data_IF_926433324815
#
_entry.id   IF_926433324815
#
_cell.length_a   1.000
_cell.length_b   1.000
_cell.length_c   1.000
_cell.angle_alpha   90.00
_cell.angle_beta   90.00
_cell.angle_gamma   90.00
#
_symmetry.space_group_name_H-M   'P 1'
#
loop_
_entity.id
_entity.type
_entity.pdbx_description
1 polymer ?
#
# COMPACT_ATOMS: atom_id res chain seq x y z
N UNK A 1 -11.67 -4.45 2.82
CA UNK A 1 -9.91 -4.74 2.12
C UNK A 1 -9.01 -3.95 2.84
N UNK A 2 -8.30 -3.73 3.24
CA UNK A 2 -7.43 -2.66 3.91
C UNK A 2 -5.88 -2.13 2.29
N UNK A 3 -5.24 -1.72 2.18
CA UNK A 3 -4.41 -1.02 1.23
C UNK A 3 -3.70 0.01 2.01
N UNK A 4 -2.28 -0.40 1.94
CA UNK A 4 -1.37 0.07 2.97
C UNK A 4 0.39 0.92 2.35
N UNK A 5 0.00 2.19 2.69
CA UNK A 5 1.72 2.73 2.20
C UNK A 5 2.33 3.07 3.43
N UNK A 6 3.40 2.21 3.09
CA UNK A 6 4.17 2.09 3.98
C UNK A 6 5.96 3.14 4.27
N UNK A 7 6.35 4.27 4.47
CA UNK A 7 7.16 5.25 4.69
C UNK A 7 8.66 4.89 5.62
N UNK A 8 9.89 5.34 5.36
CA UNK A 8 11.10 5.03 6.06
C UNK A 8 11.50 6.48 6.24
N UNK A 9 11.85 7.12 6.50
CA UNK A 9 12.07 8.28 7.08
C UNK A 9 11.46 9.15 6.48
N UNK A 10 12.14 9.95 6.01
CA UNK A 10 11.40 11.45 5.21
C UNK A 10 11.63 11.34 3.91
N UNK A 11 11.91 10.26 3.10
CA UNK A 11 12.12 10.39 1.98
C UNK A 11 11.95 8.93 1.22
N UNK A 12 11.64 8.00 2.07
CA UNK A 12 11.45 6.46 1.13
C UNK A 12 9.81 5.74 1.66
N UNK A 13 9.76 5.09 0.55
CA UNK A 13 8.36 4.38 0.40
C UNK A 13 8.31 2.71 -0.16
N UNK A 14 7.50 2.03 0.66
CA UNK A 14 7.67 0.75 -0.01
C UNK A 14 7.17 0.55 -1.22
N UNK A 15 7.13 0.06 -1.85
CA UNK A 15 6.83 -0.43 -3.08
C UNK A 15 6.75 -1.98 -3.28
N UNK A 16 5.88 -2.58 -3.54
CA UNK A 16 6.01 -3.88 -4.11
C UNK A 16 5.51 -4.83 -5.25
N UNK A 17 6.02 -5.09 -5.97
CA UNK A 17 5.54 -5.78 -7.15
C UNK A 17 4.43 -7.47 -6.86
N UNK A 18 3.24 -7.45 -7.18
CA UNK A 18 2.54 -8.49 -6.87
C UNK A 18 3.25 -10.01 -8.10
N UNK A 19 3.06 -11.07 -7.89
CA UNK A 19 4.00 -11.97 -8.23
C UNK A 19 2.65 -12.09 -9.68
N UNK A 20 1.56 -12.27 -9.26
CA UNK A 20 0.80 -12.71 -10.26
C UNK A 20 0.34 -11.68 -11.39
N UNK A 21 0.48 -10.63 -11.30
CA UNK A 21 0.77 -9.34 -12.46
C UNK A 21 1.74 -9.68 -13.37
N UNK A 22 2.20 -9.94 -14.67
CA UNK A 22 2.74 -9.89 -15.55
C UNK A 22 3.49 -8.69 -15.72
N UNK A 23 2.76 -7.56 -15.52
CA UNK A 23 3.35 -6.07 -15.75
C UNK A 23 4.48 -5.86 -14.57
N UNK A 24 5.27 -4.88 -14.70
CA UNK A 24 6.51 -4.31 -13.96
C UNK A 24 5.88 -3.39 -13.07
N UNK A 25 5.04 -3.16 -12.43
CA UNK A 25 3.95 -2.84 -11.56
C UNK A 25 4.49 -2.25 -10.40
N UNK A 26 4.92 -1.92 -10.03
CA UNK A 26 4.98 -1.73 -8.37
C UNK A 26 3.93 -0.98 -7.46
N UNK A 27 3.12 -1.71 -6.70
CA UNK A 27 2.35 -1.14 -5.88
C UNK A 27 2.44 -0.91 -4.41
N UNK A 28 1.04 -1.13 -3.69
CA UNK A 28 1.30 -1.28 -1.83
C UNK A 28 0.63 -2.71 -1.39
N UNK A 29 0.98 -2.75 -0.32
CA UNK A 29 0.33 -3.67 0.46
C UNK A 29 -0.80 -3.86 0.36
N UNK A 30 -1.71 -4.90 0.08
CA UNK A 30 -3.25 -4.90 0.27
C UNK A 30 -3.64 -6.51 0.71
N UNK A 31 -4.69 -6.24 1.34
CA UNK A 31 -5.11 -7.52 2.08
C UNK A 31 -6.63 -7.47 2.69
N UNK A 32 -7.34 -8.72 2.62
CA UNK A 32 -8.70 -8.81 3.28
C UNK A 32 -8.56 -8.68 4.48
N UNK A 33 -9.53 -8.13 5.55
CA UNK A 33 -9.73 -7.61 6.91
C UNK A 33 -10.40 -9.32 7.61
N UNK A 34 -10.15 -10.08 8.44
CA UNK A 34 -10.44 -11.48 8.49
C UNK A 34 -11.67 -10.84 9.90
N UNK A 35 -12.19 -12.05 10.18
CA UNK A 35 -13.53 -12.21 11.22
C UNK A 35 -13.00 -11.36 12.57
N UNK A 36 -13.33 -11.31 13.37
CA UNK A 36 -12.79 -10.51 14.32
C UNK A 36 -11.63 -9.45 14.79
N UNK A 37 -10.91 -9.08 13.47
CA UNK A 37 -9.81 -8.26 13.28
C UNK A 37 -10.54 -6.98 13.04
N UNK A 38 -9.57 -5.54 14.08
CA UNK A 38 -9.69 -4.20 13.29
C UNK A 38 -8.98 -4.06 12.29
N UNK A 39 -9.37 -2.55 11.61
CA UNK A 39 -8.29 -2.17 10.38
C UNK A 39 -7.18 -2.68 10.42
N UNK A 40 -6.87 -2.17 12.04
CA UNK A 40 -5.13 -1.93 12.24
C UNK A 40 -4.50 -3.15 12.55
N UNK A 41 -5.49 -4.19 13.12
CA UNK A 41 -4.85 -5.63 13.14
C UNK A 41 -4.43 -6.32 11.69
N UNK A 42 -5.41 -5.95 10.71
CA UNK A 42 -5.22 -6.40 9.51
C UNK A 42 -4.11 -5.83 8.94
N UNK A 43 -4.04 -4.29 9.00
CA UNK A 43 -2.59 -3.86 8.23
C UNK A 43 -1.47 -4.15 8.75
N UNK A 44 -1.04 -4.62 9.76
CA UNK A 44 -0.15 -5.19 10.81
C UNK A 44 0.38 -6.99 10.23
N UNK A 45 -0.58 -7.45 10.33
CA UNK A 45 -0.76 -8.71 9.88
C UNK A 45 -0.48 -8.89 8.48
N UNK A 46 -0.99 -8.11 7.70
CA UNK A 46 -0.59 -8.63 6.15
C UNK A 46 0.47 -7.77 5.95
N UNK A 47 0.99 -6.55 6.34
CA UNK A 47 2.26 -6.21 6.38
C UNK A 47 3.49 -7.43 6.47
N UNK A 48 3.06 -8.04 7.36
CA UNK A 48 4.33 -8.64 8.56
C UNK A 48 4.07 -9.99 7.04
N UNK A 49 2.45 -10.50 6.63
CA UNK A 49 2.65 -11.59 6.25
C UNK A 49 3.39 -11.52 4.24
N UNK A 50 3.03 -10.36 3.92
CA UNK A 50 4.13 -10.61 3.01
C UNK A 50 5.08 -9.87 2.70
N UNK A 51 6.08 -9.42 3.99
CA UNK A 51 6.95 -8.53 3.26
C UNK A 51 7.63 -8.34 4.31
N UNK A 52 7.02 -9.04 5.43
CA UNK A 52 8.02 -9.62 6.94
C UNK A 52 8.54 -8.55 7.93
N UNK A 53 8.18 -7.28 7.26
CA UNK A 53 8.31 -5.87 8.53
C UNK A 53 7.22 -5.87 9.75
N UNK A 54 7.50 -4.62 10.31
CA UNK A 54 6.96 -4.14 11.51
C UNK A 54 6.37 -2.90 10.98
N UNK A 55 5.39 -2.24 11.45
CA UNK A 55 5.25 -0.67 11.16
C UNK A 55 4.45 -0.28 12.19
N UNK A 56 4.39 0.90 12.30
CA UNK A 56 4.41 2.08 13.85
C UNK A 56 3.17 3.08 12.83
N UNK A 57 2.56 3.59 13.92
CA UNK A 57 1.94 5.02 13.87
C UNK A 57 0.83 5.02 12.43
N UNK A 58 0.30 4.02 12.59
CA UNK A 58 -0.98 4.04 11.79
C UNK A 58 -1.46 5.02 11.24
N UNK A 59 -2.16 5.56 10.52
CA UNK A 59 -3.50 6.56 10.37
C UNK A 59 -4.45 6.25 8.59
N UNK A 60 -5.31 6.32 9.04
CA UNK A 60 -6.45 6.11 8.21
C UNK A 60 -6.49 7.62 7.55
N UNK A 61 -6.36 6.99 6.29
CA UNK A 61 -6.41 8.48 5.15
C UNK A 61 -7.91 8.41 4.17
N UNK A 62 -7.99 7.63 3.62
CA UNK A 62 -9.27 7.47 2.67
C UNK A 62 -10.08 5.98 2.84
N UNK A 63 -10.77 6.29 1.43
CA UNK A 63 -11.42 4.68 1.27
C UNK A 63 -12.12 4.95 -0.27
N UNK A 64 -11.89 4.10 -1.19
CA UNK A 64 -12.73 3.80 -2.31
C UNK A 64 -13.13 2.58 -2.61
N UNK A 65 -14.51 2.52 -3.34
CA UNK A 65 -15.00 1.67 -3.00
C UNK A 65 -14.42 1.02 -5.12
N UNK A 66 -14.40 -0.30 -5.02
CA UNK A 66 -13.86 -1.31 -5.83
C UNK A 66 -14.54 -1.64 -6.61
N UNK A 67 -15.18 -2.04 -7.84
CA UNK A 67 -16.39 -2.99 -7.94
C UNK A 67 -15.92 -4.01 -8.87
N UNK A 68 -14.42 -4.53 -8.73
CA UNK A 68 -13.85 -5.39 -9.55
C UNK A 68 -13.37 -6.73 -8.44
N UNK A 69 -14.15 -7.66 -8.09
CA UNK A 69 -15.82 -7.88 -8.11
C UNK A 69 -16.70 -7.09 -7.49
N UNK A 70 -16.26 -6.68 -5.82
CA UNK A 70 -16.66 -6.34 -5.38
C UNK A 70 -16.57 -5.48 -4.02
N UNK A 71 -15.60 -4.57 -3.74
CA UNK A 71 -14.34 -4.17 -3.28
C UNK A 71 -14.72 -2.73 -2.26
N UNK A 72 -14.55 -2.58 -1.11
CA UNK A 72 -14.42 -1.58 -0.12
C UNK A 72 -13.02 -1.45 -0.21
N UNK A 73 -11.95 -0.90 -0.66
CA UNK A 73 -10.76 -0.64 -0.10
C UNK A 73 -10.35 0.65 1.35
N UNK A 74 -9.47 0.64 1.84
CA UNK A 74 -9.44 1.35 3.57
C UNK A 74 -8.26 1.55 3.12
N UNK A 75 -7.66 2.64 3.39
CA UNK A 75 -6.20 3.42 3.24
C UNK A 75 -5.78 3.31 4.24
N UNK A 76 -4.74 3.23 4.63
CA UNK A 76 -3.73 3.14 5.57
C UNK A 76 -2.27 3.85 5.28
N UNK A 77 -1.57 4.58 6.48
CA UNK A 77 -0.64 5.23 5.81
C UNK A 77 0.19 5.05 7.03
N UNK A 78 1.58 4.48 7.05
CA UNK A 78 2.29 3.95 8.42
C UNK A 78 3.78 4.00 8.03
N UNK A 79 4.34 4.36 9.64
CA UNK A 79 5.71 4.05 9.34
C UNK A 79 6.50 2.66 9.33
N UNK A 80 7.74 2.22 8.58
CA UNK A 80 8.38 1.46 8.94
C UNK A 80 8.97 1.61 10.36
N UNK A 81 9.14 0.04 11.45
CA UNK A 81 9.31 0.05 12.47
C UNK A 81 10.20 -0.81 12.81
N UNK A 82 10.61 -1.53 11.87
CA UNK A 82 11.61 -2.91 12.11
C UNK A 82 11.41 -3.95 11.18
N UNK A 83 12.56 -4.97 10.94
CA UNK A 83 12.28 -6.02 10.68
C UNK A 83 12.70 -6.13 9.23
N UNK A 84 13.25 -7.12 8.77
CA UNK A 84 13.87 -7.26 6.97
C UNK A 84 13.06 -7.83 6.33
N UNK A 85 12.99 -7.33 4.83
CA UNK A 85 12.03 -7.86 3.94
C UNK A 85 12.43 -9.35 3.83
N UNK A 86 11.51 -9.88 4.12
CA UNK A 86 11.16 -11.23 4.04
C UNK A 86 9.26 -11.09 2.93
N UNK A 87 9.79 -11.82 1.60
CA UNK A 87 8.77 -11.88 0.58
C UNK A 87 7.91 -13.15 0.69
N UNK A 88 6.26 -12.89 0.90
CA UNK A 88 5.92 -14.19 0.21
C UNK A 88 5.97 -14.42 -1.08
N UNK A 89 6.58 -15.37 -1.43
CA UNK A 89 6.55 -15.45 -3.07
C UNK A 89 5.55 -15.56 -4.08
N UNK A 90 4.48 -16.55 -3.49
CA UNK A 90 3.53 -16.32 -3.87
C UNK A 90 2.26 -15.13 -4.32
N UNK A 91 3.19 -14.61 -3.30
CA UNK A 91 2.26 -13.22 -3.81
C UNK A 91 3.00 -12.14 -3.94
N UNK A 92 4.11 -11.99 -3.77
CA UNK A 92 5.24 -10.59 -3.81
C UNK A 92 6.40 -11.15 -4.59
N UNK A 93 6.66 -11.48 -5.70
CA UNK A 93 7.55 -11.51 -6.13
C UNK A 93 9.12 -10.27 -6.16
N UNK A 94 9.14 -9.04 -5.73
CA UNK A 94 9.59 -8.18 -5.19
C UNK A 94 8.93 -7.09 -4.41
N UNK A 95 10.14 -6.69 -3.93
CA UNK A 95 9.76 -5.21 -2.80
C UNK A 95 11.35 -4.96 -2.46
N UNK A 96 10.75 -3.28 -2.41
CA UNK A 96 12.09 -2.72 -1.38
C UNK A 96 11.75 -1.00 -1.36
N UNK A 97 12.22 -0.59 -0.86
CA UNK A 97 12.29 1.26 0.09
C UNK A 97 12.53 1.57 -1.22
N UNK A 98 12.06 2.30 -2.25
CA UNK A 98 12.38 3.27 -3.06
C UNK A 98 12.38 5.12 -2.71
N UNK A 99 13.06 5.80 -3.23
CA UNK A 99 13.07 7.31 -2.60
C UNK A 99 12.21 8.38 -3.29
N UNK A 100 11.59 8.86 -3.05
CA UNK A 100 10.17 9.35 -3.42
C UNK A 100 10.74 9.91 -4.99
N UNK A 101 11.94 10.40 -5.34
CA UNK A 101 12.29 11.22 -6.35
C UNK A 101 12.83 9.67 -7.57
N UNK A 102 13.11 8.81 -7.01
CA UNK A 102 13.30 7.38 -7.78
C UNK A 102 11.87 6.03 -7.90
N UNK A 103 10.64 6.74 -7.77
CA UNK A 103 9.74 5.53 -7.85
C UNK A 103 10.04 4.65 -9.55
N UNK A 104 9.54 3.61 -9.07
CA UNK A 104 9.39 2.87 -10.02
C UNK A 104 8.22 3.24 -10.74
N UNK A 105 7.63 2.08 -11.91
CA UNK A 105 6.39 2.32 -12.85
C UNK A 105 5.24 1.95 -11.20
N UNK A 106 4.35 2.62 -11.43
CA UNK A 106 3.08 2.76 -10.61
C UNK A 106 2.09 2.42 -11.34
N UNK A 107 0.92 2.18 -9.88
CA UNK A 107 -0.11 2.32 -10.46
C UNK A 107 -1.08 3.02 -11.11
N UNK A 108 -2.00 2.82 -12.20
CA UNK A 108 -2.40 4.26 -12.83
C UNK A 108 -3.12 5.37 -12.11
N UNK A 109 -3.35 6.56 -12.63
CA UNK A 109 -4.05 7.44 -11.91
C UNK A 109 -5.52 7.14 -12.15
N UNK A 110 -6.01 7.21 -10.72
CA UNK A 110 -7.68 7.47 -10.91
C UNK A 110 -7.35 6.16 -9.45
N UNK A 111 -6.74 5.17 -9.62
CA UNK A 111 -6.80 4.04 -8.16
C UNK A 111 -6.02 5.44 -7.00
N UNK A 112 -6.90 4.07 -5.99
CA UNK A 112 -6.48 4.84 -4.70
C UNK A 112 -4.68 4.69 -4.24
N UNK A 113 -4.35 3.48 -4.99
CA UNK A 113 -3.16 3.73 -4.46
C UNK A 113 -2.07 4.16 -5.57
N UNK A 114 -2.43 4.76 -6.39
CA UNK A 114 -1.51 6.05 -7.06
C UNK A 114 -1.82 6.91 -6.60
N UNK A 115 -3.05 7.87 -6.04
CA UNK A 115 -3.75 9.14 -4.83
C UNK A 115 -2.71 8.42 -3.57
N UNK A 116 -2.38 7.38 -3.00
CA UNK A 116 -1.77 7.41 -2.22
C UNK A 116 -0.14 7.68 -2.09
N UNK A 117 0.24 7.03 -3.01
CA UNK A 117 2.17 7.77 -3.88
C UNK A 117 1.90 8.77 -3.72
N UNK A 118 1.22 9.63 -4.48
CA UNK A 118 0.92 11.12 -4.68
C UNK A 118 0.87 11.91 -3.27
N UNK A 119 0.26 11.47 -2.43
CA UNK A 119 0.10 11.55 -1.01
C UNK A 119 1.34 11.70 0.09
N UNK A 120 2.14 10.68 -0.02
CA UNK A 120 3.31 10.48 0.59
C UNK A 120 4.35 11.33 0.08
N UNK A 121 4.57 11.07 -1.61
CA UNK A 121 5.88 11.75 -2.16
C UNK A 121 5.47 13.24 -2.26
N UNK A 122 4.42 13.83 -2.99
CA UNK A 122 4.01 15.20 -3.70
C UNK A 122 3.16 15.74 -2.49
N UNK A 123 2.35 15.38 -1.74
CA UNK A 123 1.39 15.98 -0.67
C UNK A 123 0.57 16.30 -1.10
N UNK A 124 0.09 15.57 -2.20
CA UNK A 124 -1.63 15.20 -3.34
C UNK A 124 -2.46 14.97 -1.85
N UNK A 125 -3.90 15.67 -1.36
CA UNK A 125 -5.40 15.11 -0.64
C UNK A 125 -5.82 13.92 -1.68
N UNK A 126 -5.72 12.69 -0.57
CA UNK A 126 -5.66 11.04 -1.01
C UNK A 126 -7.39 11.35 -1.71
N UNK A 127 -8.14 12.11 -0.85
CA UNK A 127 -9.55 12.30 -0.83
C UNK A 127 -10.08 12.90 -2.35
N UNK A 128 -9.18 14.10 -2.75
CA UNK A 128 -9.07 14.47 -4.26
C UNK A 128 -9.11 13.84 -5.34
N UNK A 129 -8.28 13.37 -5.30
CA UNK A 129 -7.50 11.79 -6.14
C UNK A 129 -8.23 10.93 -6.37
N UNK A 130 -9.02 10.37 -5.40
CA UNK A 130 -9.56 8.66 -5.56
C UNK A 130 -11.34 9.67 -6.12
N UNK A 131 -11.65 10.90 -6.20
CA UNK A 131 -13.05 11.35 -6.71
C UNK A 131 -12.59 11.23 -8.23
N UNK A 132 -11.35 11.23 -9.29
CA UNK A 132 -10.93 11.20 -10.24
C UNK A 132 -11.67 10.22 -11.31
N UNK A 133 -11.76 9.19 -10.43
CA UNK A 133 -11.87 7.98 -11.36
C UNK A 133 -13.76 7.54 -11.17
N UNK A 134 -14.67 7.90 -10.31
CA UNK A 134 -15.91 8.44 -10.34
C UNK A 134 -16.69 8.99 -11.29
#
# INVERSE_FOLDING_TARGET
CVITIITRGDNEVLLAKNARNPRPVYGLIAGFVEVGETLEEAVRRETFEEVGIQVKNLQYLASQPWPFPSNLMLAFRAEYAGGDLVLQEDEISDAAFFKFDELPEIPFAGSIAHAMIMHVTQGHAVADDTKAWL
#
